data_IF_354065758533
#
_entry.id   IF_354065758533
#
_cell.length_a   1.000
_cell.length_b   1.000
_cell.length_c   1.000
_cell.angle_alpha   90.00
_cell.angle_beta   90.00
_cell.angle_gamma   90.00
#
_symmetry.space_group_name_H-M   'P 1'
#
loop_
_entity.id
_entity.type
_entity.pdbx_description
1 polymer ?
#
# COMPACT_ATOMS: atom_id res chain seq x y z
N UNK A 1 11.30 -7.63 19.42
CA UNK A 1 10.51 -6.79 18.78
C UNK A 1 9.46 -5.62 19.07
N UNK A 2 8.47 -6.52 20.23
CA UNK A 2 7.49 -5.37 20.61
C UNK A 2 8.22 -4.12 22.21
N UNK A 3 9.71 -4.73 23.01
CA UNK A 3 10.52 -3.95 23.39
C UNK A 3 10.85 -2.91 22.44
N UNK A 4 11.65 -3.05 21.21
CA UNK A 4 12.48 -1.57 20.19
C UNK A 4 11.62 -0.98 19.67
N UNK A 5 10.21 -2.19 19.67
CA UNK A 5 9.20 -0.98 19.33
C UNK A 5 8.48 -0.10 19.45
N UNK A 6 7.64 0.13 20.89
CA UNK A 6 6.47 0.18 21.82
C UNK A 6 7.28 0.02 23.38
N UNK A 7 8.35 -0.47 23.78
CA UNK A 7 8.87 -0.93 24.78
C UNK A 7 10.00 0.25 25.27
N UNK A 8 10.45 -0.08 26.48
CA UNK A 8 11.88 1.00 26.86
C UNK A 8 13.06 0.69 25.98
N UNK A 9 12.96 -0.09 25.10
CA UNK A 9 14.47 0.13 24.15
C UNK A 9 13.73 0.18 23.06
N UNK A 10 12.98 1.41 23.00
CA UNK A 10 12.38 2.07 21.53
C UNK A 10 13.18 3.13 20.86
N UNK A 11 13.67 2.76 19.53
CA UNK A 11 14.20 3.25 18.59
C UNK A 11 13.82 4.66 18.26
N UNK A 12 12.62 4.81 17.25
CA UNK A 12 11.39 5.38 16.91
C UNK A 12 11.12 6.55 17.46
N UNK A 13 11.86 7.65 17.50
CA UNK A 13 11.29 9.09 18.41
C UNK A 13 10.29 9.14 18.05
N UNK A 14 9.59 10.27 18.89
CA UNK A 14 8.03 10.65 18.29
C UNK A 14 8.53 11.68 17.07
N UNK A 15 7.12 12.00 16.70
CA UNK A 15 6.67 12.93 15.66
C UNK A 15 6.84 14.47 16.16
N UNK A 16 7.86 15.38 15.73
CA UNK A 16 7.94 16.83 16.48
C UNK A 16 6.44 17.47 15.80
N UNK A 17 5.43 17.49 16.69
CA UNK A 17 3.87 17.19 16.18
C UNK A 17 3.62 18.43 18.01
N UNK A 18 2.71 19.81 17.71
CA UNK A 18 2.27 20.15 18.19
C UNK A 18 1.05 20.36 18.85
N UNK A 19 -0.07 20.87 20.03
CA UNK A 19 -1.57 20.43 20.23
C UNK A 19 -1.68 18.61 19.58
N UNK A 20 -3.11 19.29 19.06
CA UNK A 20 -4.22 17.97 19.12
C UNK A 20 -3.08 16.85 18.34
N UNK A 21 -2.57 17.06 17.14
CA UNK A 21 -2.28 16.12 16.38
C UNK A 21 -1.35 15.74 17.17
N UNK A 22 -0.83 16.01 17.84
CA UNK A 22 0.40 15.60 18.61
C UNK A 22 0.00 13.98 19.62
N UNK A 23 -1.53 14.55 20.45
CA UNK A 23 -2.23 13.62 20.98
C UNK A 23 -2.80 12.65 19.85
N UNK A 24 -3.23 12.66 18.79
CA UNK A 24 -3.58 12.14 17.36
C UNK A 24 -2.68 10.79 17.49
N UNK A 25 -1.28 11.70 17.19
CA UNK A 25 -0.71 11.02 16.20
C UNK A 25 0.64 10.27 17.11
N UNK A 26 1.16 11.05 18.19
CA UNK A 26 1.98 10.08 19.24
C UNK A 26 1.65 9.81 20.21
N UNK A 27 -0.02 9.44 20.46
CA UNK A 27 -0.60 8.87 21.78
C UNK A 27 0.25 7.44 22.17
N UNK A 28 1.03 6.90 21.29
CA UNK A 28 1.32 5.51 21.49
C UNK A 28 3.14 5.70 22.14
N UNK A 29 3.97 7.05 21.88
CA UNK A 29 4.86 7.10 22.22
C UNK A 29 5.21 6.97 23.57
N UNK A 30 4.13 7.27 24.85
CA UNK A 30 4.77 7.15 26.16
C UNK A 30 3.71 6.41 26.39
N UNK A 31 3.12 5.41 25.62
CA UNK A 31 1.93 4.25 26.23
C UNK A 31 2.49 3.03 26.25
N UNK A 32 3.76 2.71 26.25
CA UNK A 32 4.41 1.34 26.84
C UNK A 32 3.36 0.25 26.04
N UNK A 33 3.96 -1.29 25.82
CA UNK A 33 3.96 -2.29 25.57
C UNK A 33 2.06 -2.58 25.74
N UNK A 34 2.02 -2.02 26.99
CA UNK A 34 0.56 -2.55 26.68
C UNK A 34 -0.48 -2.01 26.25
N UNK A 35 -0.50 -0.38 26.11
CA UNK A 35 -1.06 0.37 25.02
C UNK A 35 -1.06 -0.41 23.49
N UNK A 36 0.09 -0.52 23.91
CA UNK A 36 0.54 -1.04 21.75
C UNK A 36 -0.55 -2.09 21.89
N UNK A 37 -0.41 -3.55 22.60
CA UNK A 37 -1.15 -4.65 22.02
C UNK A 37 -2.83 -4.25 22.09
N UNK A 38 -3.48 -3.04 23.07
CA UNK A 38 -4.46 -2.82 22.92
C UNK A 38 -4.95 -2.23 21.81
N UNK A 39 -4.28 -0.92 21.49
CA UNK A 39 -4.08 -0.69 19.88
C UNK A 39 -4.34 -1.55 18.88
N UNK A 40 -3.13 -2.34 19.19
CA UNK A 40 -3.12 -3.38 17.99
C UNK A 40 -4.77 -4.37 17.75
N UNK A 41 -4.84 -4.60 19.00
CA UNK A 41 -6.40 -5.60 18.92
C UNK A 41 -7.41 -4.56 18.29
N UNK A 42 -7.59 -3.08 19.26
CA UNK A 42 -8.67 -2.43 18.58
C UNK A 42 -8.59 -2.29 16.85
N UNK A 43 -7.59 -2.16 16.65
CA UNK A 43 -7.34 -1.96 15.08
C UNK A 43 -7.71 -3.44 13.99
N UNK A 44 -7.52 -4.91 14.63
CA UNK A 44 -8.07 -6.11 14.40
C UNK A 44 -9.63 -5.86 14.47
N UNK A 45 -9.83 -5.15 15.55
CA UNK A 45 -11.62 -5.50 15.88
C UNK A 45 -12.52 -4.40 14.49
N UNK A 46 -11.94 -3.07 14.59
CA UNK A 46 -12.21 -2.35 13.68
C UNK A 46 -12.29 -2.91 12.28
N UNK A 47 -11.11 -3.51 11.83
CA UNK A 47 -11.01 -3.91 10.42
C UNK A 47 -12.16 -4.99 10.03
N UNK A 48 -11.96 -5.84 11.41
CA UNK A 48 -13.53 -6.77 11.33
C UNK A 48 -14.45 -6.44 11.14
N UNK A 49 -14.95 -5.09 12.15
CA UNK A 49 -15.94 -4.49 11.84
C UNK A 49 -16.44 -3.62 10.67
N UNK A 50 -15.57 -2.98 10.25
CA UNK A 50 -15.63 -2.86 8.92
C UNK A 50 -16.14 -3.73 7.56
N UNK A 51 -15.68 -4.72 7.54
CA UNK A 51 -16.25 -5.86 6.70
C UNK A 51 -17.71 -6.48 7.26
N UNK A 52 -17.94 -6.70 8.77
CA UNK A 52 -18.84 -7.66 8.63
C UNK A 52 -20.51 -6.77 9.25
N UNK A 53 -19.95 -5.10 9.66
CA UNK A 53 -21.44 -4.61 9.62
C UNK A 53 -22.20 -3.01 9.37
N UNK A 54 -22.28 -2.86 9.61
CA UNK A 54 -23.66 -1.64 8.28
C UNK A 54 -22.26 -0.33 8.42
N UNK A 55 -21.81 -0.20 9.76
CA UNK A 55 -21.31 0.79 10.31
C UNK A 55 -19.62 1.06 9.61
N UNK A 56 -19.51 0.49 8.25
CA UNK A 56 -17.84 0.45 8.05
C UNK A 56 -17.44 1.31 8.26
N UNK A 57 -17.59 2.58 7.70
CA UNK A 57 -17.45 4.09 7.56
C UNK A 57 -16.68 4.65 8.85
N UNK A 58 -17.39 4.18 10.00
CA UNK A 58 -16.73 4.62 11.60
C UNK A 58 -15.85 3.66 11.75
N UNK A 59 -15.65 2.58 11.53
CA UNK A 59 -15.16 1.22 12.01
C UNK A 59 -13.66 1.96 11.30
N UNK A 60 -13.66 2.30 10.03
CA UNK A 60 -12.35 2.19 9.38
C UNK A 60 -11.62 3.79 9.90
N UNK A 61 -12.48 4.74 9.93
CA UNK A 61 -11.91 5.84 10.81
C UNK A 61 -11.11 5.61 11.94
N UNK A 62 -11.64 5.12 12.96
CA UNK A 62 -10.90 4.23 14.25
C UNK A 62 -9.76 3.32 13.93
N UNK A 63 -10.01 2.28 12.61
CA UNK A 63 -8.75 1.99 12.09
C UNK A 63 -7.76 2.56 11.75
N UNK A 64 -7.89 3.45 11.07
CA UNK A 64 -7.15 4.51 10.49
C UNK A 64 -5.92 5.29 11.40
N UNK A 65 -7.03 5.65 12.22
CA UNK A 65 -6.42 6.37 13.86
C UNK A 65 -5.38 5.17 14.23
N UNK A 66 -5.70 4.43 15.02
CA UNK A 66 -5.09 2.82 15.45
C UNK A 66 -3.77 2.20 14.32
N UNK A 67 -4.06 2.64 13.26
CA UNK A 67 -2.98 2.32 12.80
C UNK A 67 -1.36 3.24 12.38
N UNK A 68 -2.21 4.75 12.51
CA UNK A 68 -1.35 5.77 12.41
C UNK A 68 -0.37 5.60 13.24
N UNK A 69 -0.94 5.50 14.56
CA UNK A 69 -0.39 5.62 16.05
C UNK A 69 0.53 4.18 15.80
N UNK A 70 0.63 3.19 15.48
CA UNK A 70 1.00 2.35 15.65
C UNK A 70 2.42 2.59 14.41
N UNK A 71 2.31 2.98 13.52
CA UNK A 71 2.74 3.69 12.16
C UNK A 71 3.85 4.88 12.28
N UNK A 72 3.08 5.40 12.94
CA UNK A 72 4.44 6.65 13.95
C UNK A 72 4.93 6.59 14.77
N UNK A 73 4.53 5.38 15.58
CA UNK A 73 5.55 5.09 16.79
C UNK A 73 6.82 3.86 16.28
N UNK A 74 6.71 3.19 15.00
CA UNK A 74 7.70 2.40 14.66
C UNK A 74 8.14 3.03 13.43
N UNK A 75 8.52 4.64 13.12
CA UNK A 75 8.55 5.37 11.94
C UNK A 75 9.79 4.66 11.22
N UNK A 76 10.74 4.28 11.45
CA UNK A 76 12.14 3.55 11.58
C UNK A 76 11.94 2.12 10.85
N UNK A 77 11.26 1.57 11.60
CA UNK A 77 11.18 0.23 10.99
C UNK A 77 9.60 0.30 9.97
N UNK A 78 9.34 1.28 9.19
CA UNK A 78 8.79 0.61 8.47
C UNK A 78 8.58 0.69 7.05
N UNK A 79 8.10 0.18 6.00
CA UNK A 79 8.58 -0.16 4.38
C UNK A 79 6.91 1.04 3.53
N UNK A 80 6.81 1.14 2.86
CA UNK A 80 6.12 1.82 1.87
C UNK A 80 5.21 1.02 1.75
N UNK A 81 4.93 0.19 2.31
CA UNK A 81 3.72 -0.72 2.47
C UNK A 81 2.83 -0.28 3.49
N UNK A 82 3.38 0.37 4.53
CA UNK A 82 2.98 0.97 5.54
C UNK A 82 2.21 1.99 5.59
N UNK A 83 2.73 2.51 4.90
CA UNK A 83 2.26 4.10 4.26
C UNK A 83 1.06 4.27 3.36
N UNK A 84 1.42 3.41 2.49
CA UNK A 84 0.73 3.15 1.40
C UNK A 84 -0.99 2.75 1.94
N UNK A 85 -1.07 1.27 2.90
CA UNK A 85 -1.98 1.06 3.76
C UNK A 85 -2.63 2.09 4.44
N UNK A 86 -2.14 3.12 5.11
CA UNK A 86 -2.32 4.35 5.62
C UNK A 86 -3.33 5.46 5.09
N UNK A 87 -2.56 5.75 3.62
CA UNK A 87 -3.50 6.56 2.81
C UNK A 87 -4.77 5.42 2.55
N UNK A 88 -4.50 4.28 1.72
CA UNK A 88 -5.44 3.85 1.11
C UNK A 88 -6.88 3.93 2.85
N UNK A 89 -6.41 3.41 3.99
CA UNK A 89 -7.30 3.64 4.76
C UNK A 89 -7.87 4.98 5.09
N UNK A 90 -7.26 5.63 4.89
CA UNK A 90 -7.69 7.02 5.05
C UNK A 90 -9.12 7.24 4.38
N UNK A 91 -8.72 7.42 2.64
CA UNK A 91 -9.84 7.42 2.22
C UNK A 91 -10.64 6.46 1.88
N UNK A 92 -10.79 5.37 2.19
CA UNK A 92 -11.71 4.24 2.55
C UNK A 92 -12.80 4.78 3.96
N UNK A 93 -11.83 5.56 4.15
CA UNK A 93 -12.71 6.12 5.59
C UNK A 93 -13.85 7.17 5.22
N UNK A 94 -13.71 7.93 4.27
CA UNK A 94 -14.74 8.58 3.18
C UNK A 94 -15.96 7.89 2.58
N UNK A 95 -15.45 6.69 2.10
CA UNK A 95 -16.23 5.91 1.39
C UNK A 95 -17.86 5.70 2.18
N UNK A 96 -19.25 5.84 1.99
CA UNK A 96 -20.20 5.27 2.01
C UNK A 96 -21.22 4.84 1.17
N UNK A 97 -20.78 3.46 1.32
CA UNK A 97 -21.50 2.68 0.40
C UNK A 97 -23.49 2.75 0.52
N UNK A 98 -23.77 3.80 1.64
CA UNK A 98 -25.31 3.76 1.84
C UNK A 98 -26.04 4.99 0.98
N UNK A 99 -24.98 5.91 1.01
CA UNK A 99 -25.04 6.87 0.35
C UNK A 99 -24.97 7.34 -1.52
N UNK A 100 -25.21 6.36 -2.31
CA UNK A 100 -24.85 6.10 -3.21
C UNK A 100 -25.77 7.29 -4.43
N UNK A 101 -26.94 7.93 -3.94
CA UNK A 101 -27.70 8.57 -5.11
C UNK A 101 -26.60 9.62 -5.61
N UNK A 102 -27.49 9.60 -6.74
CA UNK A 102 -26.67 10.85 -7.70
C UNK A 102 -26.92 12.19 -7.54
N UNK A 103 -26.15 12.70 -7.75
CA UNK A 103 -26.24 14.38 -7.09
C UNK A 103 -25.73 15.08 -5.43
N UNK A 104 -25.65 13.95 -4.65
CA UNK A 104 -25.24 14.44 -3.26
C UNK A 104 -23.95 14.59 -3.16
N UNK A 105 -23.30 15.27 -2.49
CA UNK A 105 -22.02 15.44 -1.94
C UNK A 105 -21.83 14.54 -1.31
N UNK A 106 -22.46 13.25 -0.49
CA UNK A 106 -21.79 12.11 -0.50
C UNK A 106 -21.29 11.24 -1.44
N UNK A 107 -21.73 11.19 -2.46
CA UNK A 107 -21.44 10.71 -3.91
C UNK A 107 -20.36 11.45 -4.25
N UNK A 108 -19.91 12.26 -4.63
CA UNK A 108 -19.14 13.31 -4.63
C UNK A 108 -17.46 12.73 -4.23
N UNK A 109 -17.99 12.77 -2.76
CA UNK A 109 -16.71 12.29 -1.76
C UNK A 109 -16.84 11.02 -2.07
N UNK A 110 -17.57 9.72 -2.37
CA UNK A 110 -17.22 8.72 -2.70
C UNK A 110 -16.16 8.16 -4.00
N UNK A 111 -16.74 8.68 -4.80
CA UNK A 111 -15.92 9.24 -6.33
C UNK A 111 -14.48 9.90 -5.83
N UNK A 112 -14.27 10.61 -5.26
CA UNK A 112 -13.40 11.69 -4.71
C UNK A 112 -11.96 10.73 -4.00
N UNK A 113 -12.88 9.86 -3.48
CA UNK A 113 -12.23 8.64 -2.24
C UNK A 113 -10.87 7.61 -3.23
N UNK A 114 -11.90 7.03 -3.82
CA UNK A 114 -12.23 5.68 -4.35
C UNK A 114 -11.00 6.38 -5.77
N UNK A 115 -11.23 7.79 -6.81
CA UNK A 115 -10.20 8.41 -7.67
C UNK A 115 -9.05 8.60 -6.73
N UNK A 116 -8.61 9.21 -5.86
CA UNK A 116 -7.63 9.64 -4.82
C UNK A 116 -6.73 8.22 -4.31
N UNK A 117 -7.46 7.06 -4.41
CA UNK A 117 -6.72 6.30 -3.82
C UNK A 117 -6.32 5.44 -5.24
N UNK A 118 -7.19 5.73 -6.35
CA UNK A 118 -6.24 5.07 -7.54
C UNK A 118 -5.89 5.79 -8.57
N UNK A 119 -5.24 7.01 -8.20
CA UNK A 119 -4.06 8.05 -8.45
C UNK A 119 -3.08 8.33 -8.06
N UNK A 120 -3.12 7.19 -6.27
CA UNK A 120 -1.55 7.19 -5.45
C UNK A 120 -1.27 5.75 -5.81
N UNK A 121 -1.72 4.70 -5.93
CA UNK A 121 -1.51 4.07 -6.64
C UNK A 121 -0.79 4.34 -8.22
N UNK A 122 -1.20 4.77 -8.93
CA UNK A 122 -0.38 5.52 -10.16
C UNK A 122 0.66 5.92 -9.49
N UNK A 123 0.67 7.18 -8.30
CA UNK A 123 1.84 7.77 -8.16
C UNK A 123 3.14 6.75 -7.83
N UNK A 124 2.52 6.16 -6.35
CA UNK A 124 3.58 4.81 -6.44
C UNK A 124 4.23 4.33 -7.58
N UNK A 125 3.76 3.56 -8.52
CA UNK A 125 4.33 3.47 -9.31
C UNK A 125 5.42 4.65 -10.76
N UNK A 126 4.58 5.48 -10.84
CA UNK A 126 5.25 6.65 -11.76
C UNK A 126 6.72 7.29 -10.80
N UNK A 127 6.65 7.67 -9.40
CA UNK A 127 7.75 8.06 -9.07
C UNK A 127 8.75 6.77 -8.36
N UNK A 128 8.05 5.37 -8.50
CA UNK A 128 8.97 4.51 -8.56
C UNK A 128 9.70 4.06 -9.76
N UNK A 129 9.07 4.58 -10.48
CA UNK A 129 9.91 4.14 -12.10
C UNK A 129 10.70 5.24 -12.27
N UNK A 130 10.61 6.84 -12.29
CA UNK A 130 11.42 7.83 -12.48
C UNK A 130 12.83 7.63 -11.56
N UNK A 131 12.55 7.42 -10.46
CA UNK A 131 13.38 6.97 -9.01
C UNK A 131 14.62 6.13 -10.10
N UNK A 132 14.00 4.66 -10.57
CA UNK A 132 14.62 3.89 -10.97
C UNK A 132 15.53 4.33 -12.41
N UNK A 133 15.13 4.93 -12.95
CA UNK A 133 15.68 5.58 -14.20
C UNK A 133 16.42 6.58 -13.92
N UNK A 134 16.91 7.19 -12.92
CA UNK A 134 18.42 7.71 -12.56
C UNK A 134 18.97 6.74 -12.27
N UNK A 135 18.56 5.38 -11.69
CA UNK A 135 20.09 4.72 -11.28
C UNK A 135 20.66 3.96 -12.49
N UNK A 136 22.05 3.56 -12.58
CA UNK A 136 22.91 3.14 -13.38
C UNK A 136 22.81 1.58 -13.36
N UNK A 137 22.21 1.35 -12.38
CA UNK A 137 21.96 -0.67 -12.29
C UNK A 137 20.72 -1.11 -12.90
N UNK A 138 19.38 -0.06 -12.52
CA UNK A 138 18.56 -0.12 -13.99
C UNK A 138 18.78 0.19 -15.16
N UNK A 139 19.59 1.24 -15.69
CA UNK A 139 19.72 1.89 -16.88
C UNK A 139 20.64 0.65 -17.58
N UNK A 140 21.45 -0.21 -16.78
CA UNK A 140 22.55 -1.55 -17.12
C UNK A 140 21.61 -2.40 -17.37
N UNK A 141 20.58 -2.69 -16.68
CA UNK A 141 19.67 -3.83 -16.93
C UNK A 141 19.87 -5.11 -15.61
N UNK A 142 20.77 -4.73 -14.63
CA UNK A 142 21.33 -5.70 -13.44
C UNK A 142 20.52 -5.40 -12.43
N UNK A 143 19.36 -4.21 -12.47
CA UNK A 143 19.11 -3.96 -10.78
C UNK A 143 18.75 -5.29 -10.61
N UNK A 144 17.82 -6.14 -11.29
CA UNK A 144 16.83 -7.45 -10.26
C UNK A 144 18.07 -8.26 -10.13
N UNK A 145 18.19 -8.45 -10.91
CA UNK A 145 19.77 -9.40 -10.15
C UNK A 145 20.52 -9.29 -9.10
N UNK A 146 20.88 -7.86 -9.11
CA UNK A 146 21.47 -7.15 -7.91
C UNK A 146 21.03 -7.60 -6.94
N UNK A 147 19.43 -7.59 -6.89
CA UNK A 147 17.79 -7.59 -6.21
C UNK A 147 18.11 -9.00 -4.97
N UNK A 148 18.27 -9.90 -6.33
CA UNK A 148 18.31 -10.94 -5.87
C UNK A 148 19.51 -11.98 -5.22
N UNK A 149 20.79 -11.24 -5.85
CA UNK A 149 21.70 -11.38 -4.61
C UNK A 149 21.72 -10.72 -3.26
N UNK A 150 21.22 -10.01 -2.67
CA UNK A 150 20.90 -9.61 -1.28
C UNK A 150 20.59 -10.82 -0.62
N UNK A 151 21.65 -11.60 0.05
CA UNK A 151 20.98 -12.52 0.95
C UNK A 151 19.84 -11.82 1.79
N UNK A 152 20.07 -10.78 2.38
CA UNK A 152 18.60 -10.14 3.12
C UNK A 152 17.00 -10.19 2.46
N UNK A 153 17.34 -10.33 0.97
CA UNK A 153 16.14 -9.86 0.37
C UNK A 153 15.79 -10.90 -0.55
N UNK A 154 16.59 -12.22 -0.51
CA UNK A 154 16.03 -13.31 -1.61
C UNK A 154 16.25 -14.53 -0.43
N UNK A 155 15.18 -15.30 -1.02
CA UNK A 155 15.61 -16.86 -0.82
C UNK A 155 16.67 -17.59 -0.91
N UNK A 156 17.37 -18.47 -0.50
CA UNK A 156 18.31 -19.24 -0.67
C UNK A 156 17.96 -20.15 -1.82
N UNK A 157 17.24 -20.30 -2.30
CA UNK A 157 16.98 -21.47 -3.30
C UNK A 157 17.12 -20.20 -4.86
N UNK A 158 17.27 -19.08 -4.84
CA UNK A 158 17.43 -18.33 -5.55
C UNK A 158 18.42 -17.68 -6.15
N UNK A 159 19.44 -17.83 -5.26
CA UNK A 159 20.90 -17.94 -5.24
C UNK A 159 21.71 -18.79 -6.01
N UNK A 160 20.97 -20.20 -6.38
CA UNK A 160 21.05 -21.74 -6.65
C UNK A 160 20.93 -21.90 -7.90
N UNK A 161 20.20 -20.67 -8.74
CA UNK A 161 19.28 -20.37 -9.90
C UNK A 161 19.77 -19.54 -10.94
N UNK A 162 20.54 -18.53 -10.83
CA UNK A 162 21.06 -17.58 -10.87
C UNK A 162 22.73 -17.16 -11.32
N UNK A 163 22.52 -17.14 -12.88
CA UNK A 163 23.90 -16.96 -13.43
C UNK A 163 24.17 -15.63 -13.92
N UNK A 164 25.12 -14.79 -13.71
CA UNK A 164 25.14 -13.23 -13.44
C UNK A 164 25.03 -12.93 -15.65
N UNK A 165 24.94 -14.13 -16.31
CA UNK A 165 25.45 -13.20 -18.08
C UNK A 165 23.36 -13.45 -18.19
N UNK A 166 22.57 -14.13 -17.04
CA UNK A 166 21.99 -14.49 -18.04
C UNK A 166 20.58 -13.43 -18.06
N UNK A 167 20.17 -13.42 -19.68
CA UNK A 167 19.46 -12.66 -20.60
C UNK A 167 18.17 -12.29 -19.70
N UNK A 168 17.55 -13.17 -18.87
CA UNK A 168 16.16 -13.89 -18.11
C UNK A 168 16.69 -12.17 -17.35
N UNK A 169 17.21 -11.98 -16.52
CA UNK A 169 17.25 -10.65 -15.69
C UNK A 169 17.46 -9.59 -16.25
N UNK A 170 18.13 -9.47 -17.28
CA UNK A 170 18.00 -8.12 -18.01
C UNK A 170 16.51 -8.08 -19.17
N UNK A 171 16.05 -8.97 -19.31
CA UNK A 171 14.38 -8.63 -19.88
C UNK A 171 14.09 -8.49 -18.80
N UNK A 172 13.72 -9.02 -17.57
CA UNK A 172 12.79 -8.64 -16.40
C UNK A 172 12.76 -7.45 -15.47
N UNK A 173 14.03 -6.38 -15.88
CA UNK A 173 14.84 -5.70 -15.40
C UNK A 173 13.65 -4.05 -16.21
N UNK A 174 13.87 -4.52 -17.56
CA UNK A 174 13.31 -3.46 -18.34
C UNK A 174 12.02 -3.73 -18.23
N UNK A 175 11.22 -4.89 -18.35
CA UNK A 175 9.93 -5.08 -18.39
C UNK A 175 9.40 -4.73 -17.19
N UNK A 176 9.97 -4.47 -16.04
CA UNK A 176 9.53 -4.09 -14.89
C UNK A 176 9.99 -2.39 -14.85
N UNK A 177 10.45 -2.00 -15.65
CA UNK A 177 10.22 -0.39 -15.68
C UNK A 177 8.93 0.34 -16.41
N UNK A 178 9.30 -0.79 -17.71
CA UNK A 178 8.38 -0.41 -18.61
C UNK A 178 6.79 -0.56 -18.03
N UNK A 179 6.67 -1.72 -17.31
CA UNK A 179 5.15 -1.78 -16.53
C UNK A 179 5.07 -0.68 -15.69
N UNK A 180 5.93 -0.40 -14.90
CA UNK A 180 5.84 0.69 -13.63
C UNK A 180 5.78 2.02 -14.73
N UNK A 181 6.42 2.59 -15.73
CA UNK A 181 5.88 3.76 -16.60
C UNK A 181 4.52 3.23 -17.40
N UNK A 182 4.09 2.41 -17.98
CA UNK A 182 2.86 1.94 -18.77
C UNK A 182 1.85 1.95 -17.84
N UNK A 183 1.84 1.85 -16.18
CA UNK A 183 0.52 1.62 -15.69
C UNK A 183 -0.30 2.82 -15.56
N UNK A 184 -0.09 3.81 -15.16
CA UNK A 184 -0.48 4.77 -15.07
C UNK A 184 -1.25 5.11 -16.49
N UNK A 185 -1.17 4.69 -17.15
CA UNK A 185 -2.03 5.17 -18.60
C UNK A 185 -2.88 4.27 -18.82
N UNK A 186 -2.34 2.97 -19.15
CA UNK A 186 -2.94 2.00 -19.68
C UNK A 186 -3.83 1.49 -18.27
N UNK A 187 -3.97 1.68 -16.71
CA UNK A 187 -5.26 0.85 -16.09
C UNK A 187 -6.13 1.99 -16.73
N UNK A 188 -6.55 3.55 -16.97
CA UNK A 188 -7.34 3.43 -17.18
C UNK A 188 -8.43 3.23 -18.63
N UNK A 189 -7.54 2.31 -19.56
CA UNK A 189 -8.59 1.96 -20.59
C UNK A 189 -8.62 0.59 -20.37
N UNK A 190 -10.14 0.55 -20.95
CA UNK A 190 -10.73 -0.71 -20.43
C UNK A 190 -10.22 -2.41 -20.79
N UNK A 191 -9.72 -1.99 -22.23
CA UNK A 191 -9.18 -3.53 -22.88
C UNK A 191 -7.82 -3.59 -22.52
N UNK A 192 -6.92 -3.43 -21.58
CA UNK A 192 -5.91 -3.12 -21.10
C UNK A 192 -5.81 -3.59 -19.08
N UNK A 193 -6.50 -2.68 -18.75
CA UNK A 193 -7.00 -2.82 -17.27
C UNK A 193 -6.71 -3.90 -16.92
N UNK A 194 -7.69 -5.40 -17.26
CA UNK A 194 -7.70 -6.73 -16.51
C UNK A 194 -6.20 -7.22 -16.52
N UNK A 195 -5.85 -6.85 -17.72
CA UNK A 195 -4.02 -7.62 -17.97
C UNK A 195 -3.11 -7.10 -17.39
N UNK A 196 -3.12 -5.61 -17.38
CA UNK A 196 -2.61 -4.60 -16.45
C UNK A 196 -2.82 -5.23 -14.81
N UNK A 197 -3.85 -5.00 -14.43
CA UNK A 197 -4.10 -5.94 -12.94
C UNK A 197 -3.67 -7.54 -12.85
N UNK A 198 -3.62 -8.76 -13.69
CA UNK A 198 -3.03 -9.42 -13.40
C UNK A 198 -1.68 -9.56 -13.20
N UNK A 199 -1.05 -8.76 -14.53
CA UNK A 199 0.59 -8.50 -14.03
C UNK A 199 0.77 -8.10 -12.89
N UNK A 200 0.10 -6.94 -12.71
CA UNK A 200 0.58 -6.48 -11.25
C UNK A 200 0.33 -7.36 -10.46
N UNK A 201 -0.76 -8.03 -9.84
CA UNK A 201 -0.75 -9.37 -8.96
C UNK A 201 0.48 -10.15 -9.32
N UNK A 202 0.87 -10.85 -10.33
CA UNK A 202 1.89 -11.62 -10.71
C UNK A 202 3.28 -11.13 -9.91
N UNK A 203 3.65 -9.73 -10.55
CA UNK A 203 4.68 -8.91 -10.07
C UNK A 203 4.83 -8.51 -8.33
N UNK A 204 3.65 -8.32 -8.14
CA UNK A 204 3.89 -8.10 -6.45
C UNK A 204 3.58 -8.94 -5.51
N UNK A 205 3.19 -10.44 -5.83
CA UNK A 205 3.32 -11.70 -5.43
C UNK A 205 4.81 -11.89 -5.16
N UNK A 206 5.39 -11.85 -6.36
CA UNK A 206 6.99 -11.99 -6.67
C UNK A 206 7.53 -11.20 -5.51
N UNK A 207 7.32 -9.80 -5.32
CA UNK A 207 7.88 -8.68 -4.48
C UNK A 207 7.94 -9.41 -2.77
N UNK A 208 6.78 -9.72 -3.22
CA UNK A 208 6.12 -10.58 -1.68
C UNK A 208 6.95 -11.67 -1.31
N UNK A 209 7.10 -12.72 -2.15
CA UNK A 209 7.91 -14.10 -1.55
C UNK A 209 9.21 -14.10 -1.83
N UNK A 210 9.12 -13.80 -3.07
CA UNK A 210 10.39 -13.65 -3.93
C UNK A 210 11.52 -12.63 -3.42
N UNK A 211 10.69 -11.42 -3.00
CA UNK A 211 11.74 -10.72 -2.03
C UNK A 211 11.61 -10.37 -1.09
N UNK A 212 10.83 -11.16 -0.20
CA UNK A 212 10.70 -11.12 1.16
C UNK A 212 9.88 -9.85 1.49
N UNK A 213 9.37 -9.00 0.69
CA UNK A 213 9.21 -7.43 1.04
C UNK A 213 7.41 -7.82 1.49
N UNK A 214 6.76 -9.09 2.18
CA UNK A 214 5.84 -9.27 2.13
C UNK A 214 4.65 -8.22 2.34
N UNK A 215 4.87 -7.07 3.34
CA UNK A 215 3.93 -6.01 3.61
C UNK A 215 3.56 -5.10 2.34
N UNK A 216 4.77 -4.56 1.81
CA UNK A 216 4.76 -3.88 0.73
C UNK A 216 3.45 -4.65 -0.55
N UNK A 217 4.45 -6.08 -0.87
CA UNK A 217 3.43 -6.54 -2.16
C UNK A 217 2.33 -7.21 -1.66
N UNK A 218 1.28 -7.62 -0.58
CA UNK A 218 0.51 -7.58 0.20
C UNK A 218 -0.52 -6.12 -0.14
N UNK A 219 0.03 -4.97 0.38
CA UNK A 219 -0.58 -3.67 -0.11
C UNK A 219 -0.66 -3.32 -0.94
N UNK A 220 0.28 -3.50 -2.23
CA UNK A 220 -0.50 -3.26 -3.88
C UNK A 220 -1.55 -4.12 -4.08
N UNK A 221 -1.34 -5.73 -3.57
CA UNK A 221 -2.45 -6.47 -4.26
C UNK A 221 -3.92 -6.22 -3.51
N UNK A 222 -3.41 -5.44 -2.26
CA UNK A 222 -4.94 -5.53 -1.47
C UNK A 222 -5.50 -4.08 -2.61
N UNK A 223 -4.76 -2.65 -2.95
CA UNK A 223 -4.98 -1.63 -4.09
C UNK A 223 -5.68 -2.11 -5.10
N UNK A 224 -5.17 -2.85 -5.18
CA UNK A 224 -5.72 -3.30 -6.72
C UNK A 224 -7.12 -3.55 -6.93
N UNK A 225 -7.83 -3.55 -5.75
CA UNK A 225 -9.48 -3.92 -5.63
C UNK A 225 -10.46 -2.85 -6.06
N UNK A 226 -9.55 -1.76 -5.69
CA UNK A 226 -10.20 -0.77 -6.19
C UNK A 226 -10.18 -0.14 -7.81
N UNK A 227 -9.55 -0.93 -8.35
CA UNK A 227 -9.57 -1.03 -9.93
C UNK A 227 -10.14 -1.93 -10.67
N UNK A 228 -11.36 -2.77 -10.07
CA UNK A 228 -11.99 -3.89 -10.27
C UNK A 228 -13.17 -3.03 -10.82
N UNK A 229 -13.06 -3.20 -12.21
CA UNK A 229 -14.65 -2.64 -13.47
C UNK A 229 -15.95 -2.98 -12.55
N UNK A 230 -16.57 -3.83 -11.82
CA UNK A 230 -17.14 -4.24 -10.86
C UNK A 230 -17.73 -3.14 -9.57
N UNK A 231 -16.61 -2.42 -9.39
CA UNK A 231 -16.70 -1.11 -8.10
C UNK A 231 -16.75 0.11 -8.91
N UNK A 232 -16.08 0.16 -9.77
CA UNK A 232 -15.65 1.39 -10.74
C UNK A 232 -16.89 1.67 -11.63
N UNK A 233 -17.73 0.67 -11.75
CA UNK A 233 -18.98 0.43 -12.65
C UNK A 233 -19.79 1.18 -11.79
N UNK A 234 -20.58 0.33 -10.70
CA UNK A 234 -21.23 0.79 -9.95
C UNK A 234 -21.42 2.20 -9.31
N UNK A 235 -20.09 2.98 -9.03
CA UNK A 235 -19.98 4.05 -8.61
C UNK A 235 -20.26 5.08 -9.97
N UNK A 236 -19.35 4.51 -10.60
CA UNK A 236 -19.70 5.93 -12.24
C UNK A 236 -20.77 6.05 -13.22
N UNK A 237 -21.38 4.59 -12.96
CA UNK A 237 -22.89 4.51 -14.15
C UNK A 237 -24.35 4.30 -13.16
N UNK A 238 -23.50 5.58 -12.53
CA UNK A 238 -25.06 5.72 -11.52
C UNK A 238 -25.21 6.81 -12.46
N UNK A 239 -26.05 6.72 -13.74
CA UNK A 239 -26.53 7.90 -14.78
C UNK A 239 -27.66 7.37 -14.56
N UNK A 240 -28.51 8.11 -14.10
CA UNK A 240 -30.18 7.81 -14.50
C UNK A 240 -30.31 8.27 -15.84
N UNK A 241 -31.11 7.12 -16.11
CA UNK A 241 -31.87 6.90 -17.57
C UNK A 241 -32.69 6.41 -17.64
#
# INVERSE_FOLDING_TARGET
>A
MLDICYGPQKISPPLNQRGLSNYLLNGLDEGGIGLAITIMTVLVICLIGAILTSYKRTFTFIAFFAAANLVNSTYLLNSGGHHLMLIVLFFLGFINERETKAGNWSNALNKGAVLAIQIQVCMVYFVSALYKLLGDSWMEGSAIWHSLMLEEYSLPIMNQLIDESNFVFIFMTYFLLAFQLLFPILIWLRATRKWILILGLCIHAFIAIGLGLLDFGLAMIAAYAVFDESICFKLFRNRSC
#
